data_IF_233015730307
#
_entry.id   IF_233015730307
#
_cell.length_a   1.000
_cell.length_b   1.000
_cell.length_c   1.000
_cell.angle_alpha   90.00
_cell.angle_beta   90.00
_cell.angle_gamma   90.00
#
_symmetry.space_group_name_H-M   'P 1'
#
loop_
_entity.id
_entity.type
_entity.pdbx_description
1 polymer ?
#
# COMPACT_ATOMS: atom_id res chain seq x y z
N UNK A 1 -6.40 15.22 0.04
CA UNK A 1 -7.86 15.18 0.07
C UNK A 1 -7.84 14.89 2.02
N UNK A 2 -6.98 14.13 3.23
CA UNK A 2 -7.30 14.04 4.37
C UNK A 2 -6.65 15.70 4.82
N UNK A 3 -5.50 16.35 4.82
CA UNK A 3 -5.31 17.88 5.30
C UNK A 3 -6.33 18.08 4.78
N UNK A 4 -6.99 18.11 3.76
CA UNK A 4 -7.95 19.50 3.46
C UNK A 4 -9.24 19.12 3.98
N UNK A 5 -9.39 17.55 4.32
CA UNK A 5 -10.76 17.49 5.70
C UNK A 5 -10.09 18.04 7.30
N UNK A 6 -9.62 17.91 7.50
CA UNK A 6 -9.08 18.59 8.88
C UNK A 6 -8.64 19.90 9.09
N UNK A 7 -8.20 20.69 7.84
CA UNK A 7 -7.96 22.24 7.68
C UNK A 7 -9.86 22.67 7.76
N UNK A 8 -10.98 22.18 6.69
CA UNK A 8 -12.12 22.38 7.29
C UNK A 8 -12.63 21.93 8.29
N UNK A 9 -12.66 21.27 9.39
CA UNK A 9 -13.11 20.32 10.27
C UNK A 9 -12.36 21.38 11.40
N UNK A 10 -11.14 22.34 11.26
CA UNK A 10 -10.53 22.94 12.15
C UNK A 10 -10.71 24.01 12.36
N UNK A 11 -11.78 24.84 10.89
CA UNK A 11 -12.01 26.12 10.48
C UNK A 11 -10.74 26.74 9.72
N UNK A 12 -9.46 26.16 9.88
CA UNK A 12 -8.41 26.67 9.72
C UNK A 12 -8.11 27.99 8.54
N UNK A 13 -7.20 28.36 7.97
CA UNK A 13 -6.50 29.04 6.99
C UNK A 13 -5.13 28.18 6.50
N UNK A 14 -5.59 27.57 5.38
CA UNK A 14 -4.15 26.77 4.71
C UNK A 14 -3.88 27.07 3.30
N UNK A 15 -2.59 27.40 2.91
CA UNK A 15 -2.51 27.69 1.48
C UNK A 15 -1.84 25.91 0.86
N UNK A 16 -2.74 25.61 -0.16
CA UNK A 16 -2.38 24.17 -0.42
C UNK A 16 -1.18 24.95 -1.63
N UNK A 17 0.09 24.17 -1.53
CA UNK A 17 1.03 24.76 -2.76
C UNK A 17 1.98 23.08 -3.48
N UNK A 18 1.85 22.82 -4.96
CA UNK A 18 2.50 21.56 -5.71
C UNK A 18 3.67 22.66 -5.71
N UNK A 19 5.13 21.13 -5.41
CA UNK A 19 6.26 21.59 -5.80
C UNK A 19 6.68 20.56 -6.76
N UNK A 20 7.48 20.59 -8.03
CA UNK A 20 7.96 20.82 -9.08
C UNK A 20 8.28 21.28 -9.77
N UNK A 21 8.32 22.72 -10.32
CA UNK A 21 8.35 23.77 -10.90
C UNK A 21 9.13 25.33 -10.44
N UNK A 22 10.37 25.68 -10.69
CA UNK A 22 10.62 26.87 -10.31
C UNK A 22 10.03 27.69 -9.43
N UNK A 23 8.40 28.19 -10.03
CA UNK A 23 7.87 29.12 -9.56
C UNK A 23 6.99 28.45 -8.44
N UNK A 24 6.96 27.21 -8.07
CA UNK A 24 6.33 26.33 -7.29
C UNK A 24 7.12 26.60 -5.72
N UNK A 25 8.43 26.77 -5.80
CA UNK A 25 9.45 26.77 -4.75
C UNK A 25 9.47 28.12 -4.74
N UNK A 26 9.77 29.12 -5.06
CA UNK A 26 9.27 30.21 -4.82
C UNK A 26 7.81 30.58 -4.47
N UNK A 27 6.63 30.41 -4.94
CA UNK A 27 5.44 30.04 -4.19
C UNK A 27 5.19 29.46 -2.54
N UNK A 28 5.86 28.55 -2.60
CA UNK A 28 6.00 27.77 -1.11
C UNK A 28 6.51 28.50 -0.01
N UNK A 29 7.91 29.11 -0.68
CA UNK A 29 8.80 29.98 0.60
C UNK A 29 7.96 31.27 0.69
N UNK A 30 7.33 32.12 0.20
CA UNK A 30 6.53 32.81 0.63
C UNK A 30 5.36 32.72 1.16
N UNK A 31 4.79 31.93 0.82
CA UNK A 31 3.32 30.57 1.95
C UNK A 31 3.87 30.60 3.19
N UNK A 32 5.20 29.71 3.53
CA UNK A 32 5.66 29.75 4.47
C UNK A 32 5.90 30.33 5.41
N UNK A 33 6.80 31.85 4.65
CA UNK A 33 7.13 33.00 5.34
C UNK A 33 6.03 33.81 6.28
N UNK A 34 4.75 34.12 5.90
CA UNK A 34 3.88 34.94 5.73
C UNK A 34 2.91 33.62 6.90
N UNK A 35 3.00 31.94 6.85
CA UNK A 35 2.13 31.30 7.30
C UNK A 35 3.22 31.03 9.02
N UNK A 36 4.26 31.30 8.73
CA UNK A 36 5.51 31.05 10.31
C UNK A 36 4.95 32.35 11.55
N UNK A 37 4.51 33.64 10.71
CA UNK A 37 4.02 35.04 10.85
C UNK A 37 2.97 35.33 11.17
N UNK A 38 1.77 34.84 10.26
CA UNK A 38 -0.02 34.69 10.73
C UNK A 38 -0.32 33.10 11.54
N UNK A 39 0.38 32.66 11.83
CA UNK A 39 -0.26 31.43 12.53
C UNK A 39 -1.13 30.35 11.35
N UNK A 40 -1.42 30.55 10.14
CA UNK A 40 -1.60 29.62 9.12
C UNK A 40 -1.17 28.43 8.83
N UNK A 41 -1.76 27.53 8.14
CA UNK A 41 -0.96 26.31 8.04
C UNK A 41 -1.08 26.69 5.83
N UNK A 42 0.17 25.30 5.61
CA UNK A 42 0.57 25.13 4.38
C UNK A 42 0.33 23.94 4.32
N UNK A 43 0.43 23.77 3.03
CA UNK A 43 0.10 22.05 2.77
C UNK A 43 1.19 21.86 1.01
N UNK A 44 2.22 21.44 1.63
CA UNK A 44 3.10 21.27 0.06
C UNK A 44 3.00 19.84 -0.09
N UNK A 45 2.40 19.57 -1.75
CA UNK A 45 2.21 18.42 -2.70
C UNK A 45 2.85 18.15 -3.36
N UNK A 46 3.81 17.11 -3.89
CA UNK A 46 4.40 16.25 -4.51
C UNK A 46 6.15 16.86 -4.62
N UNK A 47 6.08 16.71 -3.08
CA UNK A 47 7.40 16.94 -2.44
C UNK A 47 8.31 15.84 -2.88
N UNK A 48 8.48 15.17 -2.99
CA UNK A 48 9.87 13.74 -3.74
C UNK A 48 10.32 14.20 -5.27
N UNK A 49 9.51 15.48 -5.59
CA UNK A 49 10.20 15.90 -7.19
C UNK A 49 11.15 17.34 -6.97
N UNK A 50 10.85 17.72 -5.64
CA UNK A 50 11.90 18.76 -5.31
C UNK A 50 12.86 18.46 -4.03
N UNK A 51 13.60 17.17 -4.07
CA UNK A 51 14.71 16.51 -2.76
C UNK A 51 15.52 18.17 -2.80
N UNK A 52 16.23 18.45 -3.93
CA UNK A 52 17.24 19.44 -2.93
C UNK A 52 16.69 20.59 -2.72
N UNK A 53 15.18 21.04 -2.72
CA UNK A 53 15.05 22.17 -1.96
C UNK A 53 14.51 21.69 -0.67
N UNK A 54 13.72 20.29 -0.79
CA UNK A 54 13.31 20.00 0.64
C UNK A 54 14.59 19.77 1.51
N UNK A 55 15.92 19.19 1.19
CA UNK A 55 17.14 20.04 2.00
C UNK A 55 16.93 21.16 2.64
N UNK A 56 17.03 22.22 1.79
CA UNK A 56 17.04 23.35 2.27
C UNK A 56 16.27 23.89 3.00
N UNK A 57 14.73 23.41 2.89
CA UNK A 57 13.55 23.17 3.94
C UNK A 57 14.19 23.05 5.02
N UNK A 58 14.71 21.81 5.05
CA UNK A 58 15.16 21.46 6.69
C UNK A 58 16.07 22.24 7.20
N UNK A 59 16.88 22.68 6.26
CA UNK A 59 18.06 23.43 7.57
C UNK A 59 17.22 24.80 7.76
N UNK A 60 16.38 25.37 6.81
CA UNK A 60 15.47 26.44 7.35
C UNK A 60 14.76 26.23 8.81
N UNK A 61 14.03 25.63 8.70
CA UNK A 61 12.72 24.83 9.66
C UNK A 61 13.60 24.84 10.92
N UNK A 62 14.96 24.72 10.92
CA UNK A 62 15.29 24.57 12.51
C UNK A 62 15.91 25.95 13.04
N UNK A 63 15.92 26.80 12.10
CA UNK A 63 16.26 28.32 12.39
C UNK A 63 14.91 29.32 12.62
N UNK A 64 13.80 28.69 12.91
CA UNK A 64 12.39 29.54 12.97
C UNK A 64 11.99 28.92 13.81
N UNK A 65 11.33 30.35 14.54
CA UNK A 65 10.76 30.92 15.73
C UNK A 65 8.77 31.16 14.80
N UNK A 66 7.94 29.85 14.93
CA UNK A 66 7.00 29.98 14.37
C UNK A 66 5.99 30.52 15.45
N UNK A 67 4.75 31.18 14.82
CA UNK A 67 3.78 31.24 15.64
C UNK A 67 3.20 29.79 16.10
N UNK A 68 2.46 30.11 17.34
CA UNK A 68 2.31 28.59 17.87
C UNK A 68 0.77 27.62 17.19
N UNK A 69 0.60 28.62 16.61
CA UNK A 69 -1.01 27.41 15.45
C UNK A 69 -0.73 27.28 13.94
N UNK A 70 0.56 27.59 13.75
CA UNK A 70 1.52 27.53 12.12
C UNK A 70 1.63 26.03 12.24
N UNK A 71 1.14 25.48 11.41
CA UNK A 71 1.45 23.80 11.21
C UNK A 71 1.65 24.05 9.26
N UNK A 72 3.36 22.77 9.13
CA UNK A 72 3.97 23.12 7.96
C UNK A 72 3.25 21.17 7.63
N UNK A 73 2.22 20.99 6.51
CA UNK A 73 1.88 19.32 5.96
C UNK A 73 2.92 19.07 4.39
N UNK A 74 3.74 18.17 4.55
CA UNK A 74 3.89 17.67 3.96
C UNK A 74 3.52 16.60 3.37
N UNK A 75 2.99 16.16 1.74
CA UNK A 75 2.49 14.93 1.46
C UNK A 75 3.53 14.25 0.51
N UNK A 76 4.51 13.25 1.27
CA UNK A 76 5.75 12.46 0.36
C UNK A 76 5.10 11.15 0.01
N UNK A 77 5.27 10.49 -0.55
CA UNK A 77 5.52 9.48 -0.72
C UNK A 77 6.66 8.60 -0.67
N UNK A 78 7.06 7.18 0.33
CA UNK A 78 7.57 6.65 0.16
C UNK A 78 9.36 6.84 -0.42
N UNK A 79 9.98 7.45 -0.51
CA UNK A 79 10.91 7.61 -1.71
C UNK A 79 12.54 8.07 -1.16
N UNK A 80 13.26 7.38 -0.92
CA UNK A 80 14.75 7.39 -0.46
C UNK A 80 15.55 8.77 -0.39
N UNK A 81 15.32 9.99 -1.97
CA UNK A 81 15.45 10.62 -2.22
C UNK A 81 15.06 12.17 -0.57
N UNK A 82 14.17 11.76 0.44
CA UNK A 82 13.35 12.38 1.38
C UNK A 82 14.40 12.64 2.31
N UNK A 83 15.24 13.77 2.45
CA UNK A 83 16.24 13.96 3.27
C UNK A 83 16.05 13.65 4.78
N UNK A 84 16.70 13.15 5.47
CA UNK A 84 16.75 12.45 6.96
C UNK A 84 16.27 13.55 8.03
N UNK A 85 16.94 14.62 7.61
CA UNK A 85 16.83 15.92 8.17
C UNK A 85 15.63 16.52 8.64
N UNK A 86 14.55 16.14 7.45
CA UNK A 86 13.41 16.80 7.43
C UNK A 86 12.54 15.72 8.05
N UNK A 87 12.78 14.42 8.16
CA UNK A 87 11.77 13.39 8.42
C UNK A 87 12.48 12.97 10.08
N UNK A 88 13.65 13.80 10.37
CA UNK A 88 13.65 13.59 12.14
C UNK A 88 12.49 15.08 13.05
N UNK A 89 12.72 16.07 12.06
CA UNK A 89 11.73 17.22 12.43
C UNK A 89 10.33 16.89 12.51
N UNK A 90 10.01 16.31 11.66
CA UNK A 90 8.49 16.08 11.28
C UNK A 90 8.02 14.74 11.77
N UNK A 91 6.86 15.41 12.45
CA UNK A 91 5.93 14.26 13.00
C UNK A 91 5.19 13.29 11.73
N UNK A 92 5.99 12.37 11.21
CA UNK A 92 6.06 11.49 10.32
C UNK A 92 4.74 10.55 10.37
N UNK A 93 3.28 10.53 9.55
CA UNK A 93 2.18 10.07 9.73
C UNK A 93 2.03 8.67 8.43
N UNK A 94 2.53 7.68 8.37
CA UNK A 94 2.79 6.58 7.71
C UNK A 94 0.91 6.18 7.08
N UNK A 95 0.69 6.46 5.95
CA UNK A 95 -0.76 5.85 5.55
C UNK A 95 -0.80 4.87 4.60
N UNK A 96 -0.55 3.39 5.24
CA UNK A 96 -1.04 2.44 4.15
C UNK A 96 -2.42 2.10 3.86
N UNK A 97 -2.66 1.62 2.19
CA UNK A 97 -4.14 1.42 2.39
C UNK A 97 -4.47 0.40 3.20
N UNK A 98 -5.99 -0.39 3.95
CA UNK A 98 -5.69 -1.10 4.75
C UNK A 98 -6.02 -2.38 4.26
N UNK A 99 -5.40 -3.03 4.53
CA UNK A 99 -5.31 -4.20 4.25
C UNK A 99 -6.67 -5.43 4.08
N UNK A 100 -6.90 -5.98 3.20
CA UNK A 100 -7.74 -7.16 2.80
C UNK A 100 -9.41 -6.81 2.25
N UNK A 101 -10.10 -7.61 1.63
CA UNK A 101 -10.08 -7.03 0.54
C UNK A 101 -11.72 -6.16 0.87
N UNK A 102 -12.34 -6.68 2.45
CA UNK A 102 -13.52 -6.04 3.10
C UNK A 102 -13.04 -4.47 3.74
N UNK A 103 -11.60 -4.27 3.79
CA UNK A 103 -11.46 -3.00 3.97
C UNK A 103 -11.60 -1.69 2.87
N UNK A 104 -11.11 -2.19 1.44
CA UNK A 104 -10.66 -1.68 0.34
C UNK A 104 -12.45 -1.66 -0.49
N UNK A 105 -12.90 -2.40 -0.46
CA UNK A 105 -14.62 -1.88 -0.46
C UNK A 105 -14.99 -1.24 0.25
N UNK A 106 -15.09 -0.89 1.85
CA UNK A 106 -15.81 -0.05 2.44
C UNK A 106 -15.24 1.54 1.76
N UNK A 107 -13.75 1.67 2.08
CA UNK A 107 -13.25 2.53 1.28
C UNK A 107 -13.93 2.95 0.12
N UNK A 108 -14.11 2.22 -1.19
CA UNK A 108 -14.44 2.04 -2.25
C UNK A 108 -15.76 2.69 -2.45
N UNK A 109 -17.10 1.88 -1.93
CA UNK A 109 -18.34 2.20 -1.64
C UNK A 109 -18.32 3.45 -0.75
N UNK A 110 -18.08 3.80 -0.23
CA UNK A 110 -17.72 5.14 0.87
C UNK A 110 -17.82 6.31 -0.05
N UNK A 111 -16.44 6.26 -0.99
CA UNK A 111 -16.27 7.05 -2.11
C UNK A 111 -17.35 7.37 -2.75
N UNK A 112 -18.15 6.83 -3.38
CA UNK A 112 -19.04 6.84 -4.03
C UNK A 112 -20.26 7.81 -3.89
N UNK A 113 -20.15 8.85 -5.07
CA UNK A 113 -21.42 9.94 -5.05
C UNK A 113 -23.06 9.38 -4.99
N UNK A 114 -23.36 9.66 -3.59
CA UNK A 114 -24.71 9.30 -3.61
C UNK A 114 -25.82 9.79 -4.87
N UNK A 115 -25.51 10.79 -5.45
CA UNK A 115 -26.36 11.83 -6.42
C UNK A 115 -26.31 11.00 -7.66
N UNK A 116 -24.74 10.42 -8.03
CA UNK A 116 -24.51 9.84 -8.94
C UNK A 116 -24.94 8.33 -8.71
N UNK A 117 -24.86 7.13 -7.59
CA UNK A 117 -25.95 6.43 -7.47
C UNK A 117 -27.30 6.57 -7.77
N UNK A 118 -27.85 7.43 -7.31
CA UNK A 118 -29.18 7.55 -6.86
C UNK A 118 -29.65 7.73 -8.60
N UNK A 119 -29.27 7.96 -9.30
CA UNK A 119 -29.41 8.20 -10.46
C UNK A 119 -30.23 6.90 -11.75
N UNK A 120 -31.57 7.05 -12.25
CA UNK A 120 -32.11 5.68 -13.10
C UNK A 120 -30.49 5.44 -13.82
N UNK A 121 -30.38 3.62 -14.05
CA UNK A 121 -31.42 2.84 -14.03
C UNK A 121 -30.88 1.80 -12.72
N UNK A 122 -31.91 1.16 -11.99
CA UNK A 122 -32.01 0.98 -10.96
C UNK A 122 -30.68 -0.23 -10.64
N UNK A 123 -30.23 -0.69 -11.80
CA UNK A 123 -29.30 -2.10 -12.31
C UNK A 123 -27.60 -1.24 -11.51
N UNK A 124 -27.90 0.50 -11.86
CA UNK A 124 -26.19 0.93 -11.08
C UNK A 124 -25.58 0.45 -10.53
N UNK A 125 -26.57 0.43 -9.23
CA UNK A 125 -25.86 -0.02 -8.08
C UNK A 125 -25.43 -1.12 -7.96
N UNK A 126 -25.63 -2.20 -8.68
CA UNK A 126 -24.96 -3.61 -8.67
C UNK A 126 -23.83 -3.52 -9.10
N UNK A 127 -24.16 -2.78 -10.80
CA UNK A 127 -23.15 -2.70 -11.39
C UNK A 127 -21.62 -1.87 -10.47
N UNK A 128 -21.78 -1.36 -10.13
CA UNK A 128 -21.00 -0.11 -9.17
C UNK A 128 -20.30 -0.90 -7.79
N UNK A 129 -21.28 -2.36 -7.40
CA UNK A 129 -20.51 -3.27 -6.56
C UNK A 129 -19.78 -3.83 -7.41
N UNK A 130 -19.70 -4.75 -7.87
CA UNK A 130 -19.20 -5.16 -9.10
C UNK A 130 -17.80 -4.70 -9.75
N UNK A 131 -17.80 -3.35 -9.86
CA UNK A 131 -16.54 -2.37 -9.78
C UNK A 131 -16.04 -2.54 -9.28
N UNK A 132 -16.25 -1.84 -7.93
CA UNK A 132 -15.69 -1.78 -6.65
C UNK A 132 -15.35 -3.44 -5.98
N UNK A 133 -15.60 -4.61 -6.16
CA UNK A 133 -15.44 -5.56 -5.87
C UNK A 133 -14.15 -6.03 -6.92
N UNK A 134 -14.22 -5.84 -8.09
CA UNK A 134 -13.22 -5.92 -9.06
C UNK A 134 -11.62 -5.83 -8.68
N UNK A 135 -12.07 -4.02 -8.33
CA UNK A 135 -11.34 -3.10 -7.92
C UNK A 135 -10.29 -3.35 -6.80
N UNK A 136 -11.09 -3.99 -5.22
CA UNK A 136 -10.20 -4.25 -4.32
C UNK A 136 -9.61 -5.76 -4.53
N UNK A 137 -10.39 -6.44 -5.66
CA UNK A 137 -9.45 -7.64 -5.89
C UNK A 137 -8.17 -7.78 -6.55
N UNK A 138 -8.22 -6.97 -7.81
CA UNK A 138 -7.01 -6.29 -8.42
C UNK A 138 -5.84 -5.71 -7.40
N UNK A 139 -6.29 -4.87 -6.87
CA UNK A 139 -5.09 -4.32 -5.59
C UNK A 139 -4.89 -5.21 -4.49
N UNK A 140 -5.86 -6.17 -4.03
CA UNK A 140 -5.31 -7.48 -3.09
C UNK A 140 -4.26 -8.32 -3.82
N UNK A 141 -4.64 -8.48 -4.90
CA UNK A 141 -3.69 -9.53 -5.51
C UNK A 141 -2.50 -8.89 -5.74
N UNK A 142 -2.16 -7.67 -5.75
CA UNK A 142 -0.82 -7.00 -5.53
C UNK A 142 -0.05 -7.24 -4.64
N UNK A 143 -0.29 -7.63 -3.65
CA UNK A 143 0.15 -7.27 -2.27
C UNK A 143 0.84 -9.40 -2.30
N UNK A 144 0.58 -10.28 -2.94
CA UNK A 144 0.96 -11.06 -3.60
C UNK A 144 1.76 -11.51 -4.51
N UNK A 145 1.98 -10.63 -4.94
CA UNK A 145 3.77 -10.81 -6.19
C UNK A 145 4.50 -11.22 -5.61
N UNK A 146 5.26 -12.22 -6.63
CA UNK A 146 4.94 -12.29 -7.84
C UNK A 146 3.75 -13.42 -8.06
N UNK A 147 3.32 -14.18 -6.95
CA UNK A 147 2.39 -15.15 -7.46
C UNK A 147 0.76 -14.47 -7.89
N UNK A 148 0.29 -13.22 -7.45
CA UNK A 148 -1.04 -12.33 -7.54
C UNK A 148 -0.96 -11.89 -8.49
N UNK A 149 0.73 -10.96 -9.35
CA UNK A 149 0.59 -10.55 -10.81
C UNK A 149 1.95 -10.89 -10.83
N UNK A 150 2.73 -10.84 -12.07
CA UNK A 150 4.08 -11.14 -12.77
C UNK A 150 4.92 -9.47 -12.06
N UNK A 151 3.92 -8.62 -11.76
CA UNK A 151 4.71 -7.35 -12.07
C UNK A 151 3.48 -6.44 -10.65
N UNK A 152 4.00 -5.76 -9.89
CA UNK A 152 3.35 -4.41 -9.44
C UNK A 152 2.63 -3.17 -9.91
N UNK A 153 1.89 -3.37 -11.05
CA UNK A 153 1.00 -2.62 -10.93
C UNK A 153 0.04 -1.73 -10.35
N UNK A 154 0.21 -0.56 -10.91
CA UNK A 154 0.12 0.33 -9.84
C UNK A 154 -1.67 0.45 -10.52
N UNK A 155 -2.89 0.27 -9.18
CA UNK A 155 -4.06 0.83 -9.36
C UNK A 155 -4.55 1.59 -8.40
N UNK A 156 -5.39 2.55 -8.67
CA UNK A 156 -5.39 3.49 -8.00
C UNK A 156 -7.52 4.20 -7.80
N UNK A 157 -7.70 5.37 -7.19
CA UNK A 157 -9.19 5.74 -7.04
C UNK A 157 -9.44 6.07 -8.62
N UNK A 158 -8.56 6.53 -9.49
CA UNK A 158 -8.52 7.50 -10.47
C UNK A 158 -9.08 6.18 -11.67
N UNK A 159 -8.50 4.84 -11.31
CA UNK A 159 -9.39 3.86 -12.25
C UNK A 159 -10.59 3.44 -12.15
N UNK A 160 -10.92 3.71 -10.79
CA UNK A 160 -12.47 3.12 -10.35
C UNK A 160 -13.22 4.65 -10.52
N UNK A 161 -12.86 5.55 -10.79
CA UNK A 161 -13.74 7.00 -11.51
C UNK A 161 -13.70 6.25 -12.90
N UNK A 162 -12.78 6.00 -13.37
CA UNK A 162 -12.51 5.96 -14.87
C UNK A 162 -13.73 4.77 -15.10
N UNK A 163 -13.51 3.74 -14.32
CA UNK A 163 -14.29 2.64 -15.16
C UNK A 163 -16.07 2.76 -14.55
N UNK A 164 -16.56 3.35 -13.82
CA UNK A 164 -17.59 4.23 -13.50
C UNK A 164 -17.92 4.71 -14.66
N UNK A 165 -17.10 5.81 -14.94
CA UNK A 165 -17.89 6.70 -15.66
C UNK A 165 -18.51 6.20 -17.16
N UNK A 166 -17.15 5.00 -17.34
CA UNK A 166 -17.91 4.16 -18.80
C UNK A 166 -18.73 3.73 -18.81
N UNK A 167 -18.78 2.53 -17.33
CA UNK A 167 -20.41 2.41 -17.28
C UNK A 167 -21.40 3.49 -17.15
N UNK A 168 -21.50 4.31 -16.53
CA UNK A 168 -22.43 5.58 -17.00
C UNK A 168 -22.80 5.89 -18.15
N UNK A 169 -22.13 6.20 -18.86
CA UNK A 169 -22.23 6.57 -20.38
C UNK A 169 -22.81 5.16 -21.07
N UNK A 170 -22.10 3.98 -20.73
CA UNK A 170 -23.10 2.55 -21.24
C UNK A 170 -24.22 2.24 -20.78
N UNK A 171 -24.74 2.92 -19.50
CA UNK A 171 -25.92 2.81 -19.25
C UNK A 171 -26.28 3.46 -19.65
N UNK A 172 -26.68 5.05 -19.42
CA UNK A 172 -27.42 5.78 -20.44
C UNK A 172 -27.81 5.42 -21.90
N UNK A 173 -26.86 5.10 -22.76
CA UNK A 173 -27.27 4.58 -23.50
C UNK A 173 -28.37 4.02 -24.14
N UNK A 174 -27.94 2.85 -22.73
CA UNK A 174 -29.26 1.74 -23.05
C UNK A 174 -30.37 1.78 -22.13
N UNK A 175 -30.22 2.60 -20.90
CA UNK A 175 -31.14 2.93 -20.26
C UNK A 175 -32.52 4.15 -21.00
N UNK A 176 -31.89 5.48 -21.54
CA UNK A 176 -32.53 6.57 -21.94
C UNK A 176 -33.67 6.89 -21.58
N UNK A 177 -33.15 7.18 -20.20
CA UNK A 177 -34.10 7.74 -18.93
C UNK A 177 -35.21 6.55 -18.10
N UNK A 178 -35.20 5.16 -18.67
CA UNK A 178 -35.90 4.26 -17.93
C UNK A 178 -35.09 4.03 -16.72
N UNK A 179 -36.64 3.89 -15.40
CA UNK A 179 -35.67 3.70 -14.14
C UNK A 179 -35.80 2.34 -14.20
N UNK A 180 -35.38 1.50 -15.10
CA UNK A 180 -35.30 -0.36 -14.79
C UNK A 180 -34.57 -1.01 -16.23
N UNK A 181 -33.88 -1.36 -16.38
CA UNK A 181 -32.77 -2.06 -17.98
C UNK A 181 -33.17 -3.73 -17.40
N UNK A 182 -33.48 -4.06 -18.22
CA UNK A 182 -32.92 -5.55 -18.53
C UNK A 182 -31.71 -5.90 -18.71
N UNK A 183 -30.96 -6.92 -17.59
CA UNK A 183 -29.45 -7.59 -17.72
C UNK A 183 -28.95 -7.66 -18.96
N UNK A 184 -29.67 -8.56 -19.65
CA UNK A 184 -29.62 -8.43 -21.01
C UNK A 184 -29.09 -8.01 -22.29
N UNK A 185 -29.72 -6.46 -22.12
CA UNK A 185 -29.83 -5.55 -22.64
C UNK A 185 -28.54 -4.86 -22.26
N UNK A 186 -27.83 -4.47 -21.05
CA UNK A 186 -26.07 -3.87 -21.22
C UNK A 186 -25.74 -4.40 -21.63
N UNK A 187 -24.67 -3.94 -22.50
CA UNK A 187 -23.66 -4.19 -23.39
C UNK A 187 -22.21 -4.97 -23.05
N UNK A 188 -22.49 -6.17 -22.02
CA UNK A 188 -21.68 -6.78 -21.20
C UNK A 188 -20.18 -6.54 -22.55
N UNK A 189 -19.94 -6.81 -23.56
CA UNK A 189 -18.79 -7.09 -24.60
C UNK A 189 -18.21 -5.76 -24.45
N UNK A 190 -18.80 -4.68 -24.33
CA UNK A 190 -18.36 -3.30 -24.53
C UNK A 190 -17.33 -3.16 -23.06
N UNK A 191 -18.51 -3.06 -21.62
CA UNK A 191 -18.41 -3.44 -20.63
C UNK A 191 -16.80 -3.72 -20.34
N UNK A 192 -16.70 -5.43 -20.51
CA UNK A 192 -15.46 -5.83 -20.79
C UNK A 192 -14.26 -5.69 -21.07
N UNK A 193 -14.83 -5.45 -22.48
CA UNK A 193 -13.49 -4.47 -23.31
C UNK A 193 -12.84 -3.41 -22.93
N UNK A 194 -13.77 -2.41 -22.35
CA UNK A 194 -12.99 -1.50 -21.90
C UNK A 194 -12.55 -1.24 -20.20
N UNK A 195 -12.68 -2.21 -19.35
CA UNK A 195 -12.33 -2.57 -18.12
C UNK A 195 -10.96 -3.17 -18.34
N UNK A 196 -11.17 -4.34 -19.60
CA UNK A 196 -9.58 -5.14 -19.82
C UNK A 196 -8.13 -4.53 -20.58
N UNK A 197 -9.16 -3.48 -21.41
CA UNK A 197 -7.95 -3.07 -22.42
C UNK A 197 -7.14 -1.58 -21.75
N UNK A 198 -8.65 -1.07 -21.56
CA UNK A 198 -8.19 0.66 -21.53
C UNK A 198 -7.76 0.94 -20.12
N UNK A 199 -8.61 0.48 -18.94
CA UNK A 199 -8.79 1.10 -17.43
C UNK A 199 -7.52 0.21 -16.48
N UNK A 200 -7.67 -1.01 -16.57
CA UNK A 200 -7.21 -1.75 -15.44
C UNK A 200 -5.93 -2.41 -16.40
N UNK A 201 -6.05 -3.11 -17.99
CA UNK A 201 -5.15 -3.61 -18.54
C UNK A 201 -4.30 -2.39 -19.58
N UNK A 202 -4.79 -1.44 -19.40
CA UNK A 202 -3.60 -0.63 -20.08
C UNK A 202 -2.73 -0.56 -19.37
N UNK A 203 -2.41 -0.96 -18.16
CA UNK A 203 -0.98 -0.94 -17.16
C UNK A 203 -0.47 -2.20 -17.44
N UNK A 204 -0.71 -3.17 -18.26
CA UNK A 204 -0.54 -4.91 -18.00
C UNK A 204 0.27 -5.10 -19.23
N UNK A 205 1.64 -5.40 -18.75
CA UNK A 205 2.44 -5.24 -20.10
C UNK A 205 2.85 -6.95 -20.50
N UNK A 206 1.93 -7.94 -19.59
CA UNK A 206 2.20 -9.59 -19.53
C UNK A 206 0.64 -10.17 -20.06
N UNK A 207 0.92 -10.89 -20.78
CA UNK A 207 -0.37 -11.48 -21.12
C UNK A 207 -0.81 -12.78 -20.48
N UNK A 208 0.08 -13.24 -19.26
CA UNK A 208 -0.61 -14.24 -18.69
C UNK A 208 -1.28 -13.35 -17.34
N UNK A 209 -0.60 -12.09 -17.08
CA UNK A 209 -1.89 -11.12 -16.06
C UNK A 209 -2.74 -10.21 -16.70
N UNK A 210 -2.73 -10.13 -18.29
CA UNK A 210 -3.45 -9.68 -18.93
C UNK A 210 -5.09 -11.21 -19.21
N UNK A 211 -4.38 -12.21 -18.87
CA UNK A 211 -5.67 -13.53 -19.06
C UNK A 211 -5.97 -13.36 -17.58
N UNK A 212 -5.23 -13.18 -16.72
CA UNK A 212 -6.12 -13.25 -15.03
C UNK A 212 -6.61 -11.77 -15.07
N UNK A 213 -6.66 -10.73 -15.63
CA UNK A 213 -7.90 -9.85 -15.64
C UNK A 213 -8.93 -10.02 -16.31
N UNK A 214 -8.60 -11.19 -17.81
CA UNK A 214 -9.71 -11.08 -18.60
C UNK A 214 -10.75 -12.03 -17.56
N UNK A 215 -10.26 -12.69 -16.84
CA UNK A 215 -10.98 -14.22 -16.41
C UNK A 215 -11.85 -13.59 -14.93
N UNK A 216 -11.09 -12.98 -14.54
CA UNK A 216 -11.72 -11.96 -13.39
C UNK A 216 -13.09 -10.93 -14.22
N UNK A 217 -12.45 -10.24 -14.87
CA UNK A 217 -13.47 -9.29 -15.87
C UNK A 217 -14.99 -10.46 -16.47
N UNK A 218 -14.14 -11.39 -17.21
CA UNK A 218 -14.98 -12.63 -18.05
C UNK A 218 -16.39 -13.00 -17.26
N UNK A 219 -16.12 -13.15 -16.04
CA UNK A 219 -16.76 -14.05 -14.52
C UNK A 219 -17.58 -12.72 -13.66
N UNK A 220 -16.98 -11.69 -13.75
CA UNK A 220 -18.24 -11.08 -12.77
C UNK A 220 -19.31 -9.78 -14.04
N UNK A 221 -18.77 -9.33 -15.44
CA UNK A 221 -19.22 -8.79 -16.18
C UNK A 221 -20.23 -9.53 -17.22
N UNK A 222 -21.07 -10.47 -16.62
CA UNK A 222 -21.81 -11.07 -17.63
C UNK A 222 -23.98 -10.86 -16.90
N UNK A 223 -24.35 -10.96 -17.73
CA UNK A 223 -26.18 -11.26 -17.42
C UNK A 223 -26.13 -11.61 -16.00
N UNK A 224 -25.45 -13.03 -16.11
CA UNK A 224 -25.80 -13.86 -14.92
C UNK A 224 -25.22 -12.84 -13.43
N UNK A 225 -24.39 -11.84 -13.43
CA UNK A 225 -24.20 -11.51 -12.11
C UNK A 225 -25.35 -10.57 -11.59
N UNK A 226 -26.73 -10.43 -12.52
CA UNK A 226 -28.17 -9.91 -12.02
C UNK A 226 -28.79 -11.66 -11.20
N UNK A 227 -28.50 -12.82 -11.27
CA UNK A 227 -29.08 -13.67 -10.74
C UNK A 227 -28.31 -13.82 -9.28
N UNK A 228 -29.59 -14.47 -8.60
CA UNK A 228 -29.75 -14.28 -7.21
C UNK A 228 -28.77 -15.07 -6.27
N UNK A 229 -28.07 -15.94 -7.25
CA UNK A 229 -27.57 -17.58 -6.51
C UNK A 229 -25.61 -16.63 -6.89
N UNK A 230 -25.69 -15.71 -7.76
CA UNK A 230 -24.80 -15.59 -8.11
C UNK A 230 -23.48 -15.60 -7.18
N UNK A 231 -22.56 -16.13 -7.34
CA UNK A 231 -21.09 -16.55 -6.54
C UNK A 231 -20.03 -15.01 -7.49
N UNK A 232 -19.91 -14.34 -6.23
CA UNK A 232 -18.42 -13.58 -6.80
C UNK A 232 -16.88 -13.93 -7.32
N UNK A 233 -16.97 -15.30 -6.99
CA UNK A 233 -15.68 -16.18 -7.31
C UNK A 233 -16.29 -17.81 -8.05
N UNK A 234 -16.25 -18.20 -8.57
CA UNK A 234 -16.21 -19.59 -9.44
C UNK A 234 -15.73 -20.57 -7.97
N UNK A 235 -16.81 -21.45 -7.93
CA UNK A 235 -16.55 -22.65 -6.97
C UNK A 235 -16.24 -21.87 -5.34
N UNK A 236 -16.55 -20.57 -5.03
CA UNK A 236 -17.22 -20.46 -3.79
C UNK A 236 -18.57 -19.82 -3.56
N UNK A 237 -19.06 -19.94 -2.13
CA UNK A 237 -20.15 -19.68 -1.67
C UNK A 237 -20.43 -18.30 -0.96
N UNK A 238 -19.85 -17.51 -1.95
CA UNK A 238 -19.65 -15.82 -1.44
C UNK A 238 -20.92 -15.60 -2.36
N UNK A 239 -21.86 -15.76 -2.22
CA UNK A 239 -22.87 -15.12 -2.72
C UNK A 239 -23.37 -13.77 -2.05
N UNK A 240 -23.46 -13.00 -3.63
CA UNK A 240 -23.98 -11.53 -3.94
C UNK A 240 -25.31 -11.30 -3.03
N UNK A 241 -25.32 -9.90 -1.74
CA UNK A 241 -26.79 -9.94 -1.70
C UNK A 241 -27.72 -9.79 -2.79
N UNK A 242 -28.93 -9.59 -2.80
CA UNK A 242 -30.03 -9.42 -3.97
C UNK A 242 -30.76 -8.11 -3.22
N UNK A 243 -29.62 -6.95 -3.54
CA UNK A 243 -29.96 -5.82 -3.16
C UNK A 243 -29.89 -4.96 -4.15
N UNK A 244 -30.70 -3.50 -4.09
CA UNK A 244 -30.96 -2.87 -5.32
C UNK A 244 -30.28 -1.49 -5.30
N UNK A 245 -29.57 -1.01 -3.45
CA UNK A 245 -29.45 -0.19 -3.02
C UNK A 245 -28.21 -0.32 -2.27
N UNK A 246 -27.30 0.81 -2.82
CA UNK A 246 -26.01 0.46 -2.36
C UNK A 246 -25.60 0.76 -0.81
N UNK A 247 -26.40 1.20 0.01
CA UNK A 247 -26.28 0.84 1.41
C UNK A 247 -26.35 -0.54 1.84
N UNK A 248 -27.32 -0.92 1.44
CA UNK A 248 -27.63 -2.83 1.41
C UNK A 248 -26.35 -3.58 0.72
N UNK A 249 -25.46 -2.91 -0.11
CA UNK A 249 -24.33 -3.64 -0.26
C UNK A 249 -22.67 -3.51 0.53
N UNK A 250 -23.18 -2.01 1.47
CA UNK A 250 -22.39 -1.72 2.23
C UNK A 250 -22.58 -2.59 3.83
N UNK A 251 -23.78 -2.74 4.05
CA UNK A 251 -24.00 -3.74 5.09
C UNK A 251 -23.40 -4.97 5.18
N UNK A 252 -23.62 -5.70 4.01
CA UNK A 252 -22.99 -6.84 3.57
C UNK A 252 -21.30 -7.30 3.57
N UNK A 253 -21.37 -5.87 2.71
CA UNK A 253 -19.56 -5.71 2.82
C UNK A 253 -19.16 -5.97 4.35
N UNK A 254 -19.81 -5.00 5.31
CA UNK A 254 -20.16 -4.87 6.98
C UNK A 254 -20.02 -6.15 7.63
N UNK A 255 -20.59 -7.22 6.89
CA UNK A 255 -20.50 -8.08 7.32
C UNK A 255 -19.30 -9.34 7.30
N UNK A 256 -18.42 -8.80 6.53
CA UNK A 256 -17.33 -9.80 5.83
C UNK A 256 -16.62 -10.13 6.62
N UNK A 257 -15.87 -11.42 7.22
CA UNK A 257 -15.36 -11.49 8.12
C UNK A 257 -13.81 -10.32 7.76
N UNK A 258 -13.15 -10.41 9.09
CA UNK A 258 -12.03 -9.30 8.90
C UNK A 258 -11.31 -10.49 8.09
N UNK A 259 -10.79 -11.55 8.36
CA UNK A 259 -10.04 -12.38 7.56
C UNK A 259 -10.59 -13.39 6.22
N UNK A 260 -10.16 -12.52 5.11
CA UNK A 260 -10.50 -12.72 3.87
C UNK A 260 -9.68 -13.84 3.86
N UNK A 261 -9.93 -15.34 2.78
CA UNK A 261 -9.04 -16.34 2.49
C UNK A 261 -8.61 -16.00 1.19
N UNK A 262 -7.27 -16.30 0.79
CA UNK A 262 -6.30 -15.98 -0.59
C UNK A 262 -7.72 -16.63 -1.86
N UNK A 263 -8.51 -17.65 -1.37
CA UNK A 263 -8.98 -18.17 -2.58
C UNK A 263 -10.05 -16.77 -3.06
N UNK A 264 -10.31 -15.78 -2.32
CA UNK A 264 -11.17 -15.01 -2.83
C UNK A 264 -10.28 -13.71 -3.66
N UNK A 265 -9.08 -14.14 -3.83
CA UNK A 265 -8.20 -13.79 -4.76
C UNK A 265 -8.00 -14.51 -6.23
N UNK A 266 -8.59 -15.80 -5.63
CA UNK A 266 -7.91 -16.81 -6.68
C UNK A 266 -6.80 -17.45 -6.63
N UNK A 267 -5.98 -17.14 -5.52
CA UNK A 267 -5.10 -17.58 -4.86
C UNK A 267 -5.36 -19.17 -4.42
N UNK A 268 -4.01 -20.10 -4.16
CA UNK A 268 -3.94 -20.88 -3.18
C UNK A 268 -3.99 -20.44 -1.72
N UNK A 269 -4.35 -21.36 -0.92
CA UNK A 269 -4.17 -21.23 0.44
C UNK A 269 -2.89 -20.55 0.80
N UNK A 270 -1.69 -21.31 0.06
CA UNK A 270 -0.26 -21.49 0.82
C UNK A 270 0.37 -19.89 0.11
N UNK A 271 -0.49 -19.25 -0.24
CA UNK A 271 0.22 -17.52 -0.88
C UNK A 271 0.42 -17.02 0.13
N UNK A 272 -0.72 -16.63 1.42
CA UNK A 272 -0.57 -16.32 2.88
C UNK A 272 0.76 -16.59 3.27
N UNK A 273 0.89 -18.27 3.42
CA UNK A 273 2.24 -18.72 3.75
C UNK A 273 3.51 -18.13 3.18
N UNK A 274 3.34 -17.81 2.00
CA UNK A 274 4.59 -17.54 1.06
C UNK A 274 5.53 -16.26 1.68
N UNK A 275 3.80 -15.22 1.27
CA UNK A 275 4.12 -13.93 1.96
C UNK A 275 4.90 -13.69 3.28
N UNK A 276 3.86 -14.09 4.17
CA UNK A 276 4.72 -14.22 5.67
C UNK A 276 6.06 -14.81 6.00
N UNK A 277 6.55 -15.64 5.26
CA UNK A 277 7.60 -16.71 4.71
C UNK A 277 8.83 -15.04 4.21
N UNK A 278 7.96 -14.40 3.12
CA UNK A 278 8.94 -13.45 2.57
C UNK A 278 9.50 -12.68 3.55
N UNK A 279 8.00 -11.42 4.15
CA UNK A 279 8.05 -10.52 4.58
C UNK A 279 8.91 -11.06 6.67
N UNK A 280 8.46 -11.95 7.21
CA UNK A 280 9.07 -12.33 8.26
C UNK A 280 10.63 -12.73 7.94
N UNK A 281 11.03 -13.50 6.81
CA UNK A 281 12.60 -13.40 6.57
C UNK A 281 13.49 -12.30 5.77
N UNK A 282 12.83 -11.25 5.38
CA UNK A 282 13.48 -10.18 4.72
C UNK A 282 13.60 -8.73 5.21
N UNK A 283 12.19 -8.40 6.06
CA UNK A 283 12.35 -7.22 6.62
C UNK A 283 12.24 -7.53 8.13
N UNK A 284 11.60 -8.14 8.89
CA UNK A 284 11.53 -8.57 10.74
C UNK A 284 12.99 -8.99 10.83
N UNK A 285 14.02 -10.08 10.44
CA UNK A 285 15.41 -9.58 10.25
C UNK A 285 15.98 -9.00 9.94
N UNK A 286 15.54 -8.38 9.07
CA UNK A 286 16.95 -6.54 8.67
C UNK A 286 16.62 -5.65 10.10
N UNK A 287 15.26 -5.48 10.26
CA UNK A 287 15.11 -4.60 11.39
C UNK A 287 15.34 -4.87 12.78
N UNK A 288 15.65 -6.34 12.80
CA UNK A 288 16.03 -6.89 14.59
C UNK A 288 17.62 -6.78 14.07
N UNK A 289 18.23 -7.43 12.91
CA UNK A 289 19.93 -6.90 12.98
C UNK A 289 20.49 -5.92 13.05
N UNK A 290 19.59 -4.70 12.27
CA UNK A 290 19.37 -2.99 13.12
C UNK A 290 19.71 -2.58 14.09
N UNK A 291 18.95 -3.18 15.03
CA UNK A 291 18.80 -3.02 16.50
C UNK A 291 19.52 -3.79 17.54
N UNK A 292 20.54 -4.66 17.35
CA UNK A 292 21.57 -5.48 18.01
C UNK A 292 22.64 -4.25 17.68
N UNK A 293 23.01 -3.51 18.99
CA UNK A 293 23.82 -2.80 18.73
C UNK A 293 25.65 -3.34 18.62
N UNK A 294 25.91 -3.43 17.53
CA UNK A 294 27.37 -3.57 17.73
C UNK A 294 28.26 -3.11 18.62
N UNK A 295 28.13 -4.16 19.80
CA UNK A 295 29.47 -3.43 20.67
C UNK A 295 30.66 -3.32 20.17
N UNK A 296 31.03 -2.32 19.18
CA UNK A 296 32.56 -2.18 18.69
C UNK A 296 33.45 -1.85 20.27
N UNK A 297 34.11 -2.75 20.52
CA UNK A 297 34.96 -2.69 21.75
C UNK A 297 36.17 -2.02 21.59
N UNK A 298 36.00 -0.73 21.58
CA UNK A 298 37.18 -0.14 21.29
C UNK A 298 37.10 0.70 22.91
N UNK A 299 37.95 -0.27 23.94
CA UNK A 299 38.89 0.24 24.79
C UNK A 299 40.19 0.56 25.02
N UNK A 300 40.75 1.65 24.90
CA UNK A 300 41.46 2.46 25.44
C UNK A 300 42.94 2.24 25.19
N UNK A 301 43.92 2.73 24.52
CA UNK A 301 45.03 3.18 25.23
C UNK A 301 45.62 4.62 23.94
N UNK A 302 45.69 5.82 25.07
CA UNK A 302 46.44 6.90 23.91
C UNK A 302 47.70 7.27 25.00
N UNK A 303 48.56 7.19 24.00
CA UNK A 303 50.28 8.08 24.55
C UNK A 303 50.91 7.42 25.40
N UNK A 304 52.02 7.03 24.95
CA UNK A 304 53.55 7.70 26.33
C UNK A 304 54.73 7.00 26.28
N UNK A 305 55.81 7.14 25.45
CA UNK A 305 57.33 7.22 25.08
C UNK A 305 57.86 6.37 26.13
N UNK A 306 58.83 5.68 25.47
CA UNK A 306 60.35 5.34 26.03
C UNK A 306 60.93 4.34 26.55
N UNK A 307 61.27 3.41 26.10
CA UNK A 307 62.91 3.27 26.08
C UNK A 307 62.86 1.68 26.92
N UNK A 308 64.15 1.19 26.63
CA UNK A 308 65.02 0.33 27.49
C UNK A 308 64.48 -1.05 28.40
N UNK A 309 65.13 -2.19 28.44
CA UNK A 309 66.22 -2.53 27.80
C UNK A 309 66.30 -4.59 28.04
N UNK A 310 66.74 -5.30 27.91
CA UNK A 310 67.65 -6.39 27.75
C UNK A 310 66.70 -7.69 28.78
N UNK A 311 67.45 -8.98 28.19
CA UNK A 311 67.73 -10.31 28.84
C UNK A 311 66.65 -10.78 29.47
N UNK A 312 66.49 -12.46 29.52
CA UNK A 312 67.75 -13.38 29.10
C UNK A 312 67.19 -14.74 28.90
N UNK A 313 67.28 -15.42 27.92
CA UNK A 313 67.61 -16.93 27.71
C UNK A 313 66.29 -17.65 28.65
N UNK A 314 66.87 -19.21 28.31
CA UNK A 314 65.90 -20.08 27.89
C UNK A 314 66.22 -21.36 29.05
N UNK A 315 65.20 -22.42 28.60
CA UNK A 315 65.33 -23.95 28.62
C UNK A 315 65.61 -25.12 29.86
N UNK A 316 64.87 -25.96 29.84
CA UNK A 316 65.31 -27.16 29.68
C UNK A 316 63.97 -28.80 28.95
N UNK A 317 64.35 -29.64 29.09
CA UNK A 317 63.54 -30.31 28.35
C UNK A 317 63.15 -31.40 29.75
N UNK A 318 62.34 -32.29 30.14
CA UNK A 318 62.53 -33.88 29.73
C UNK A 318 60.77 -34.21 29.27
N UNK A 319 61.46 -35.70 29.03
CA UNK A 319 60.13 -36.83 28.56
C UNK A 319 60.32 -37.77 29.23
N UNK A 320 59.60 -38.76 28.79
CA UNK A 320 59.56 -40.21 29.74
C UNK A 320 58.70 -40.67 30.83
N UNK A 321 57.74 -41.83 30.90
CA UNK A 321 58.02 -42.47 29.97
C UNK A 321 56.57 -43.72 30.42
N UNK A 322 56.34 -44.82 29.82
CA UNK A 322 56.05 -46.26 29.82
C UNK A 322 54.45 -46.26 30.77
N UNK A 323 53.15 -47.45 30.60
CA UNK A 323 53.33 -47.98 29.39
C UNK A 323 52.12 -48.76 29.90
N UNK A 324 51.31 -49.56 29.41
CA UNK A 324 50.05 -51.00 29.16
C UNK A 324 49.30 -50.96 30.41
N UNK A 325 47.93 -51.70 30.17
CA UNK A 325 47.41 -52.71 29.42
C UNK A 325 46.21 -53.08 29.90
N UNK A 326 44.87 -53.76 29.44
CA UNK A 326 44.28 -54.26 28.32
C UNK A 326 43.13 -54.66 28.49
N UNK A 327 42.49 -54.50 27.12
CA UNK A 327 41.33 -55.34 26.55
C UNK A 327 39.92 -55.05 27.59
N UNK A 328 38.67 -55.31 27.24
CA UNK A 328 37.86 -55.70 26.02
C UNK A 328 36.11 -55.68 25.98
N UNK A 329 35.71 -55.65 24.42
CA UNK A 329 34.59 -56.10 23.91
C UNK A 329 32.88 -55.58 24.75
N UNK A 330 32.02 -55.07 23.90
CA UNK A 330 30.44 -55.21 23.84
C UNK A 330 30.16 -55.09 24.83
N UNK A 331 28.25 -54.70 24.17
CA UNK A 331 27.95 -55.48 22.93
C UNK A 331 26.24 -54.73 23.67
N UNK A 332 25.33 -54.13 22.61
CA UNK A 332 24.35 -54.29 22.29
C UNK A 332 23.08 -54.24 23.16
N UNK A 333 22.09 -53.50 23.04
CA UNK A 333 20.26 -53.47 23.04
C UNK A 333 20.15 -52.40 24.26
N UNK A 334 18.90 -51.81 24.60
CA UNK A 334 17.43 -52.11 23.87
C UNK A 334 17.71 -50.87 22.86
#
# INVERSE_FOLDING_TARGET
>A
YRVEKLVRESNAKCASVALGSPEGYDIADKAIAVAVSAGTWVLLKNVPLAASWLNQLGKRLHGLNPHPQFRLFLTVEVNPGVPSNVLRISRVLMFEPPPGIKANLQESLNGLSLARVKQPPNERSRLYFLLCWLHATLQERLRYVPLGWTKAYEYDSSDLDLALALVDQLLETVAQGRANVNPESIPWRAIRTLLSQSVYGGKIDHEFDLKILETFVGHLFTPRSYDVDFSLLAGSNLIIPDAVRIDQFKEWVSALPALQPTSWLGLPQNAERFLLETKGTGQDFACLFLHVPFAASDSVYRRGSASSSKRHRPARKTQADLRRRRFTSGRLKS
#
